data_IF_933322418527
#
_entry.id   IF_933322418527
#
_cell.length_a   1.000
_cell.length_b   1.000
_cell.length_c   1.000
_cell.angle_alpha   90.00
_cell.angle_beta   90.00
_cell.angle_gamma   90.00
#
_symmetry.space_group_name_H-M   'P 1'
#
loop_
_entity.id
_entity.type
_entity.pdbx_description
1 polymer ?
#
# COMPACT_ATOMS: atom_id res chain seq x y z
N UNK A 1 -13.49 4.36 -5.90
CA UNK A 1 -12.21 4.05 -5.45
C UNK A 1 -11.29 3.64 -6.31
N UNK A 2 -10.57 4.88 -6.51
CA UNK A 2 -9.15 4.86 -7.28
C UNK A 2 -8.16 4.15 -7.12
N UNK A 3 -7.93 3.85 -6.19
CA UNK A 3 -6.83 2.71 -5.86
C UNK A 3 -7.43 1.25 -6.27
N UNK A 4 -8.92 0.83 -5.97
CA UNK A 4 -9.30 -0.31 -6.39
C UNK A 4 -8.83 -1.10 -7.50
N UNK A 5 -9.27 0.04 -9.09
CA UNK A 5 -9.19 -0.18 -10.35
C UNK A 5 -7.56 -0.77 -10.41
N UNK A 6 -6.11 -0.04 -9.90
CA UNK A 6 -4.87 0.02 -10.03
C UNK A 6 -4.91 -1.19 -9.63
N UNK A 7 -5.26 -1.56 -7.92
CA UNK A 7 -4.84 -2.89 -7.31
C UNK A 7 -5.66 -4.47 -8.20
N UNK A 8 -6.65 -3.94 -8.81
CA UNK A 8 -7.21 -5.02 -9.76
C UNK A 8 -6.29 -5.11 -10.73
N UNK A 9 -5.96 -4.43 -11.57
CA UNK A 9 -4.87 -5.04 -12.64
C UNK A 9 -3.87 -5.40 -11.81
N UNK A 10 -3.12 -4.86 -11.41
CA UNK A 10 -1.93 -5.51 -10.59
C UNK A 10 -2.20 -6.54 -10.60
N UNK A 11 -3.26 -7.69 -9.70
CA UNK A 11 -3.75 -8.85 -9.03
C UNK A 11 -4.24 -9.91 -10.26
N UNK A 12 -4.24 -9.09 -11.06
CA UNK A 12 -5.08 -9.89 -12.09
C UNK A 12 -6.11 -10.08 -12.32
N UNK A 13 -7.30 -8.80 -11.48
CA UNK A 13 -8.20 -9.64 -11.40
C UNK A 13 -9.53 -8.87 -12.06
N UNK A 14 -10.38 -9.68 -12.71
CA UNK A 14 -11.64 -8.85 -13.48
C UNK A 14 -13.03 -9.01 -12.87
N UNK A 15 -13.25 -9.72 -12.33
CA UNK A 15 -14.17 -9.88 -11.62
C UNK A 15 -14.62 -9.30 -10.51
N UNK A 16 -16.10 -8.61 -10.10
CA UNK A 16 -16.30 -7.91 -9.06
C UNK A 16 -16.29 -8.95 -7.58
N UNK A 17 -16.38 -9.79 -7.63
CA UNK A 17 -16.14 -10.87 -6.97
C UNK A 17 -15.52 -10.74 -5.65
N UNK A 18 -14.61 -9.91 -6.08
CA UNK A 18 -13.16 -10.10 -4.91
C UNK A 18 -13.31 -8.41 -4.81
N UNK A 19 -14.24 -7.33 -4.88
CA UNK A 19 -13.95 -6.22 -4.77
C UNK A 19 -13.75 -5.50 -3.73
N UNK A 20 -15.15 -6.04 -2.17
CA UNK A 20 -15.06 -6.03 -1.30
C UNK A 20 -13.90 -6.39 -0.35
N UNK A 21 -13.40 -7.39 -0.98
CA UNK A 21 -11.72 -8.48 -0.46
C UNK A 21 -10.53 -7.37 -0.65
N UNK A 22 -10.54 -6.63 -1.87
CA UNK A 22 -9.32 -5.90 -2.39
C UNK A 22 -9.64 -4.64 -2.11
N UNK A 23 -10.77 -4.05 -1.52
CA UNK A 23 -11.23 -2.90 -0.41
C UNK A 23 -10.33 -3.15 0.55
N UNK A 24 -10.80 -3.77 1.44
CA UNK A 24 -10.51 -4.16 2.63
C UNK A 24 -9.03 -4.17 2.97
N UNK A 25 -8.39 -5.08 1.73
CA UNK A 25 -6.84 -4.82 1.56
C UNK A 25 -5.94 -3.43 1.93
N UNK A 26 -6.38 -2.73 0.72
CA UNK A 26 -6.42 -1.15 0.32
C UNK A 26 -6.54 -0.50 1.84
N UNK A 27 -7.65 -0.70 2.40
CA UNK A 27 -7.68 0.04 3.82
C UNK A 27 -6.46 -0.30 4.62
N UNK A 28 -6.62 -1.59 4.91
CA UNK A 28 -5.59 -2.33 5.62
C UNK A 28 -3.93 -1.63 5.51
N UNK A 29 -3.71 -1.60 4.09
CA UNK A 29 -2.48 -1.21 4.09
C UNK A 29 -2.46 0.27 4.34
N UNK A 30 -3.19 1.49 3.97
CA UNK A 30 -3.08 2.57 4.10
C UNK A 30 -2.88 2.83 5.43
N UNK A 31 -4.05 2.08 6.54
CA UNK A 31 -3.75 2.39 8.28
C UNK A 31 -2.25 1.42 8.52
N UNK A 32 -1.51 0.59 7.71
CA UNK A 32 -0.27 -0.02 7.98
C UNK A 32 0.38 1.56 8.23
N UNK A 33 0.51 2.09 6.77
CA UNK A 33 1.14 3.19 6.39
C UNK A 33 1.33 4.20 7.21
N UNK A 34 0.17 4.35 8.13
CA UNK A 34 -0.25 5.32 9.05
C UNK A 34 0.41 5.41 10.31
N UNK A 35 0.50 3.51 10.96
CA UNK A 35 0.59 3.40 12.13
C UNK A 35 2.62 3.50 12.04
N UNK A 36 3.27 3.48 10.60
CA UNK A 36 4.41 3.72 10.40
C UNK A 36 4.66 5.41 10.09
N UNK A 37 4.02 5.95 10.86
CA UNK A 37 4.29 7.48 10.45
C UNK A 37 4.28 8.14 8.85
N UNK A 38 3.40 8.08 8.43
CA UNK A 38 3.22 8.32 6.83
C UNK A 38 2.30 9.27 7.03
N UNK A 39 2.47 10.32 6.42
CA UNK A 39 1.68 11.44 6.73
C UNK A 39 0.23 11.51 6.05
N UNK A 40 -0.76 11.57 7.23
CA UNK A 40 -2.27 11.35 6.89
C UNK A 40 -2.66 11.98 5.49
N UNK A 41 -1.98 12.79 5.24
CA UNK A 41 -2.63 13.67 4.26
C UNK A 41 -2.45 12.96 2.77
N UNK A 42 -1.63 12.32 2.62
CA UNK A 42 -0.64 10.94 1.79
C UNK A 42 -1.50 9.80 1.27
N UNK A 43 -2.33 9.37 2.79
CA UNK A 43 -2.90 7.92 2.65
C UNK A 43 -4.48 8.49 2.16
N UNK A 44 -4.57 8.80 1.30
CA UNK A 44 -5.98 9.01 0.87
C UNK A 44 -6.16 8.23 -0.81
N UNK A 45 -7.35 7.59 -0.78
CA UNK A 45 -7.35 6.71 -1.84
C UNK A 45 -7.65 7.65 -3.27
N UNK A 46 -8.35 9.14 -2.98
CA UNK A 46 -9.21 9.56 -4.16
C UNK A 46 -7.91 10.31 -5.57
N UNK A 47 -6.93 10.32 -4.40
CA UNK A 47 -5.71 11.11 -5.60
C UNK A 47 -4.34 10.75 -5.00
N UNK A 48 -4.06 9.33 -4.87
CA UNK A 48 -2.71 8.34 -4.12
C UNK A 48 -1.87 8.92 -5.33
N UNK A 49 -0.37 9.56 -3.91
CA UNK A 49 0.48 9.28 -4.56
C UNK A 49 1.29 8.39 -5.21
N UNK A 50 1.97 8.55 -6.42
CA UNK A 50 2.92 7.30 -7.27
C UNK A 50 2.88 6.07 -6.45
N UNK A 51 4.06 6.44 -5.23
CA UNK A 51 5.29 5.73 -4.95
C UNK A 51 4.09 4.89 -3.50
N UNK A 52 3.16 5.79 -2.93
CA UNK A 52 2.29 5.21 -2.20
C UNK A 52 1.54 4.51 -2.81
N UNK A 53 0.64 4.43 -3.35
CA UNK A 53 0.34 3.50 -4.72
C UNK A 53 0.82 2.24 -4.84
N UNK A 54 2.26 2.47 -5.17
CA UNK A 54 2.68 1.27 -5.32
C UNK A 54 3.25 0.48 -4.16
N UNK A 55 3.52 0.84 -3.13
CA UNK A 55 3.55 0.14 -1.79
C UNK A 55 1.82 -0.68 -1.74
N UNK A 56 0.69 0.42 -1.85
CA UNK A 56 -0.26 -0.18 -1.58
C UNK A 56 -0.06 -1.54 -2.48
N UNK A 57 -0.38 -1.58 -3.68
CA UNK A 57 -0.13 -2.73 -4.70
C UNK A 57 0.71 -3.68 -4.41
N UNK A 58 1.83 -3.45 -3.84
CA UNK A 58 2.60 -4.64 -3.03
C UNK A 58 1.77 -5.29 -1.92
N UNK A 59 1.38 -4.35 -1.10
CA UNK A 59 0.72 -5.02 0.40
C UNK A 59 -0.51 -6.08 -0.32
N UNK A 60 -1.08 -5.76 -1.09
CA UNK A 60 -2.24 -5.82 -1.91
C UNK A 60 -2.11 -7.29 -2.56
N UNK A 61 -0.94 -7.65 -3.11
CA UNK A 61 -0.43 -8.54 -4.04
C UNK A 61 0.12 -9.67 -2.98
N UNK A 62 0.75 -9.52 -1.85
CA UNK A 62 0.97 -10.27 -1.02
C UNK A 62 0.23 -10.71 -0.01
N UNK A 63 -1.20 -10.06 0.19
CA UNK A 63 -2.05 -10.79 0.82
C UNK A 63 -3.27 -11.11 0.11
N UNK A 64 -3.45 -10.89 -1.09
CA UNK A 64 -4.94 -11.32 -1.69
C UNK A 64 -4.36 -12.85 -2.67
N UNK A 65 -5.12 -13.75 -2.42
CA UNK A 65 -5.15 -15.30 -2.41
C UNK A 65 -4.39 -15.78 -2.03
N UNK A 66 -3.87 -16.92 -2.92
CA UNK A 66 -2.90 -17.92 -1.95
C UNK A 66 -1.24 -17.59 -2.73
N UNK A 67 -0.95 -17.53 -2.04
CA UNK A 67 1.17 -17.03 -2.41
C UNK A 67 1.55 -18.18 -1.72
N UNK A 68 2.66 -18.45 -2.43
CA UNK A 68 3.96 -19.28 -2.15
C UNK A 68 4.76 -18.86 -0.78
N UNK A 69 5.63 -19.15 -0.21
CA UNK A 69 6.22 -18.26 1.09
C UNK A 69 7.45 -17.76 0.12
N UNK A 70 7.96 -18.84 -0.84
CA UNK A 70 8.77 -17.64 -1.51
C UNK A 70 8.37 -16.53 -2.09
N UNK A 71 7.47 -16.28 -2.39
CA UNK A 71 6.38 -15.07 -3.33
C UNK A 71 5.91 -14.20 -2.39
N UNK A 72 5.92 -14.65 -1.41
CA UNK A 72 5.25 -13.92 -0.12
C UNK A 72 6.43 -13.28 0.63
N UNK A 73 7.31 -13.63 0.60
CA UNK A 73 8.83 -13.07 1.46
C UNK A 73 9.44 -12.29 0.49
N UNK A 74 9.61 -12.11 -0.77
CA UNK A 74 9.61 -11.36 -1.51
C UNK A 74 8.69 -9.90 -1.94
N UNK A 75 7.51 -10.39 -1.91
CA UNK A 75 6.89 -9.05 -1.81
C UNK A 75 6.81 -8.46 -0.67
N UNK A 76 6.87 -8.96 0.96
CA UNK A 76 7.06 -8.47 2.01
C UNK A 76 8.27 -7.45 1.91
N UNK A 77 9.47 -8.29 1.30
CA UNK A 77 10.62 -7.17 1.38
C UNK A 77 10.30 -6.39 0.91
N UNK A 78 10.29 -6.06 0.22
CA UNK A 78 9.40 -5.31 -1.17
C UNK A 78 8.77 -3.95 -0.60
N UNK A 79 7.74 -4.64 0.18
CA UNK A 79 6.75 -3.70 0.84
C UNK A 79 7.64 -3.02 2.11
N UNK A 80 8.38 -3.58 2.52
CA UNK A 80 8.89 -3.32 3.83
C UNK A 80 10.07 -2.08 3.19
N UNK A 81 10.74 -2.89 2.29
CA UNK A 81 11.98 -1.16 1.81
C UNK A 81 11.11 -0.07 1.42
N UNK A 82 10.23 -0.31 1.00
CA UNK A 82 8.87 0.80 0.18
C UNK A 82 8.98 1.84 1.18
N UNK A 83 8.06 1.35 2.09
CA UNK A 83 8.15 1.98 3.59
C UNK A 83 9.25 2.65 4.17
N UNK A 84 10.28 2.11 4.10
CA UNK A 84 11.28 2.41 4.35
C UNK A 84 11.73 3.87 3.90
N UNK A 85 11.52 3.34 2.67
CA UNK A 85 12.72 5.11 1.50
C UNK A 85 11.21 6.06 1.81
N UNK A 86 9.71 5.67 2.44
CA UNK A 86 9.09 6.88 2.73
C UNK A 86 9.44 7.53 3.60
N UNK A 87 9.47 6.73 4.75
CA UNK A 87 9.77 7.13 6.18
C UNK A 87 11.09 8.07 5.81
N UNK A 88 12.41 7.76 5.40
CA UNK A 88 13.68 8.44 5.00
C UNK A 88 13.17 10.09 4.15
N UNK A 89 12.02 10.14 3.62
CA UNK A 89 12.18 11.09 3.03
C UNK A 89 10.68 12.05 3.55
N UNK A 90 11.37 13.81 4.31
CA UNK A 90 10.50 14.40 4.70
C UNK A 90 9.32 14.75 3.82
N UNK A 91 9.05 14.26 2.58
CA UNK A 91 7.76 14.89 2.09
C UNK A 91 6.90 13.58 2.44
N UNK A 92 7.13 12.53 2.58
CA UNK A 92 5.62 11.22 2.99
C UNK A 92 6.18 11.08 4.80
N UNK A 93 7.24 11.37 5.66
CA UNK A 93 7.43 10.93 6.87
C UNK A 93 6.86 12.46 7.61
N UNK A 94 5.93 11.60 8.75
CA UNK A 94 5.39 12.67 9.60
C UNK A 94 6.17 13.21 10.57
N UNK A 95 7.10 12.36 11.20
CA UNK A 95 7.98 12.45 11.74
C UNK A 95 8.65 14.32 11.64
N UNK A 96 8.96 14.43 10.65
CA UNK A 96 9.96 15.56 9.64
C UNK A 96 8.89 16.52 10.11
N UNK A 97 7.78 16.72 10.37
CA UNK A 97 7.15 18.13 11.06
C UNK A 97 7.59 18.41 12.01
N UNK A 98 8.22 17.25 13.02
CA UNK A 98 8.05 18.03 14.25
C UNK A 98 8.99 18.57 14.48
N UNK A 99 9.93 19.08 13.57
CA UNK A 99 11.02 19.77 13.81
C UNK A 99 10.87 20.93 12.99
N UNK A 100 9.97 21.51 12.23
CA UNK A 100 9.49 22.52 11.61
C UNK A 100 9.53 23.67 12.34
#
# INVERSE_FOLDING_TARGET
MALLGDVKVACRVASTAFDNELTDLISSALADMGITDIKPALLVDSNPDPLIKQAVITYCRMNFGFQSDTYYSRLKASYDEQKSQLLMSSQYADWGDLNA
#
